data_IF_639324660306
#
_entry.id   IF_639324660306
#
_cell.length_a   1.000
_cell.length_b   1.000
_cell.length_c   1.000
_cell.angle_alpha   90.00
_cell.angle_beta   90.00
_cell.angle_gamma   90.00
#
_symmetry.space_group_name_H-M   'P 1'
#
loop_
_entity.id
_entity.type
_entity.pdbx_description
1 polymer ?
#
# COMPACT_ATOMS: atom_id res chain seq x y z
N UNK A 1 -15.33 -14.80 -71.78
CA UNK A 1 -15.22 -16.97 -71.59
C UNK A 1 -15.19 -16.10 -69.71
N UNK A 2 -16.31 -16.09 -68.63
CA UNK A 2 -16.30 -16.18 -67.63
C UNK A 2 -16.51 -17.15 -66.21
N UNK A 3 -15.33 -17.30 -66.07
CA UNK A 3 -16.31 -18.87 -65.24
C UNK A 3 -16.78 -18.42 -64.12
N UNK A 4 -17.73 -18.70 -63.60
CA UNK A 4 -18.20 -18.27 -62.56
C UNK A 4 -17.87 -19.53 -61.55
N UNK A 5 -17.22 -19.15 -60.69
CA UNK A 5 -17.01 -20.65 -59.32
C UNK A 5 -18.32 -20.14 -58.42
N UNK A 6 -19.01 -21.14 -58.64
CA UNK A 6 -20.09 -21.90 -57.91
C UNK A 6 -19.36 -21.90 -56.32
N UNK A 7 -19.84 -21.39 -55.12
CA UNK A 7 -19.51 -21.97 -53.76
C UNK A 7 -20.20 -23.27 -53.46
N UNK A 8 -19.53 -24.32 -53.20
CA UNK A 8 -20.03 -25.39 -53.15
C UNK A 8 -20.97 -25.52 -51.55
N UNK A 9 -22.31 -25.70 -51.54
CA UNK A 9 -22.65 -25.44 -49.81
C UNK A 9 -21.83 -26.97 -49.05
N UNK A 10 -21.10 -27.01 -48.21
CA UNK A 10 -20.56 -27.68 -47.28
C UNK A 10 -21.39 -27.73 -46.13
N UNK A 11 -21.67 -29.25 -45.97
CA UNK A 11 -22.74 -29.44 -44.19
C UNK A 11 -22.25 -28.47 -43.76
N UNK A 12 -23.12 -27.56 -43.45
CA UNK A 12 -22.63 -26.14 -42.11
C UNK A 12 -24.11 -26.73 -41.18
N UNK A 13 -24.31 -27.57 -40.92
CA UNK A 13 -25.65 -27.90 -40.08
C UNK A 13 -24.96 -28.52 -38.63
N UNK A 14 -24.27 -29.13 -38.42
CA UNK A 14 -23.50 -29.32 -36.96
C UNK A 14 -22.45 -29.02 -36.39
N UNK A 15 -21.56 -28.01 -36.86
CA UNK A 15 -20.47 -27.27 -36.26
C UNK A 15 -20.49 -26.09 -35.31
N UNK A 16 -22.09 -25.43 -35.74
CA UNK A 16 -21.90 -24.55 -35.38
C UNK A 16 -22.50 -24.15 -34.08
N UNK A 17 -22.99 -25.34 -33.68
CA UNK A 17 -23.29 -25.61 -31.56
C UNK A 17 -22.04 -25.27 -31.35
N UNK A 18 -21.06 -26.34 -31.95
CA UNK A 18 -19.76 -27.07 -30.90
C UNK A 18 -19.55 -25.64 -30.96
N UNK A 19 -18.93 -24.98 -31.90
CA UNK A 19 -17.78 -23.42 -32.26
C UNK A 19 -18.73 -22.29 -31.20
N UNK A 20 -20.04 -22.17 -31.07
CA UNK A 20 -20.69 -21.65 -30.27
C UNK A 20 -20.27 -21.98 -28.74
N UNK A 21 -19.69 -23.16 -28.34
CA UNK A 21 -19.77 -23.82 -27.57
C UNK A 21 -18.53 -23.81 -27.01
N UNK A 22 -17.41 -23.60 -27.72
CA UNK A 22 -15.82 -23.13 -27.54
C UNK A 22 -15.95 -22.09 -27.36
N UNK A 23 -16.50 -20.87 -28.47
CA UNK A 23 -16.80 -19.37 -28.24
C UNK A 23 -16.73 -18.87 -27.01
N UNK A 24 -18.17 -19.58 -26.29
CA UNK A 24 -18.54 -18.72 -24.65
C UNK A 24 -17.59 -19.59 -23.90
N UNK A 25 -16.88 -21.15 -24.02
CA UNK A 25 -15.75 -21.74 -23.09
C UNK A 25 -14.82 -20.38 -23.20
N UNK A 26 -14.24 -20.17 -24.22
CA UNK A 26 -12.68 -19.51 -24.26
C UNK A 26 -13.36 -17.89 -23.94
N UNK A 27 -14.66 -17.40 -24.14
CA UNK A 27 -14.78 -16.20 -23.60
C UNK A 27 -15.07 -16.30 -21.96
N UNK A 28 -15.26 -17.49 -21.53
CA UNK A 28 -15.46 -17.40 -20.21
C UNK A 28 -14.35 -17.65 -19.15
N UNK A 29 -13.05 -18.48 -19.78
CA UNK A 29 -11.87 -18.57 -19.47
C UNK A 29 -11.19 -16.98 -19.49
N UNK A 30 -10.99 -16.25 -20.38
CA UNK A 30 -10.77 -14.91 -20.72
C UNK A 30 -11.41 -13.66 -19.46
N UNK A 31 -12.72 -14.00 -19.32
CA UNK A 31 -13.55 -13.13 -18.18
C UNK A 31 -13.71 -13.48 -16.94
N UNK A 32 -12.79 -14.64 -16.89
CA UNK A 32 -12.72 -14.68 -14.84
C UNK A 32 -11.54 -14.41 -14.69
N UNK A 33 -10.45 -14.68 -15.73
CA UNK A 33 -8.98 -14.25 -15.73
C UNK A 33 -9.02 -12.77 -16.10
N UNK A 34 -9.34 -11.86 -16.46
CA UNK A 34 -10.13 -10.66 -16.23
C UNK A 34 -9.96 -9.94 -15.22
N UNK A 35 -11.32 -10.91 -14.25
CA UNK A 35 -12.02 -10.89 -13.28
C UNK A 35 -11.13 -10.34 -12.28
N UNK A 36 -10.40 -12.17 -11.86
CA UNK A 36 -9.16 -12.61 -11.23
C UNK A 36 -8.19 -11.56 -11.04
N UNK A 37 -7.71 -10.78 -12.65
CA UNK A 37 -6.97 -9.82 -12.43
C UNK A 37 -7.07 -8.72 -11.77
N UNK A 38 -8.08 -8.56 -12.11
CA UNK A 38 -9.04 -6.79 -11.41
C UNK A 38 -8.83 -6.94 -10.09
N UNK A 39 -9.30 -8.48 -9.95
CA UNK A 39 -9.74 -8.41 -8.53
C UNK A 39 -8.07 -7.91 -7.45
N UNK A 40 -7.09 -9.02 -7.91
CA UNK A 40 -5.95 -8.18 -7.16
C UNK A 40 -5.11 -7.25 -7.09
N UNK A 41 -5.48 -6.18 -8.78
CA UNK A 41 -5.49 -4.80 -8.94
C UNK A 41 -6.29 -4.11 -8.11
N UNK A 42 -7.32 -4.14 -7.41
CA UNK A 42 -8.01 -3.23 -6.66
C UNK A 42 -7.87 -3.92 -5.22
N UNK A 43 -7.41 -5.12 -4.76
CA UNK A 43 -7.02 -5.31 -3.51
C UNK A 43 -5.28 -4.36 -3.27
N UNK A 44 -4.59 -4.50 -3.89
CA UNK A 44 -3.54 -3.18 -3.89
C UNK A 44 -3.61 -2.21 -4.16
N UNK A 45 -4.31 -1.56 -5.05
CA UNK A 45 -4.70 -0.07 -5.08
C UNK A 45 -5.31 0.30 -3.89
N UNK A 46 -6.28 -0.46 -2.85
CA UNK A 46 -6.70 -0.40 -0.86
C UNK A 46 -5.68 -0.17 -0.28
N UNK A 47 -4.53 -0.90 -0.66
CA UNK A 47 -3.37 -1.17 0.49
C UNK A 47 -2.84 -0.11 0.39
N UNK A 48 -2.01 0.74 -0.90
CA UNK A 48 -1.42 1.94 -1.42
C UNK A 48 -2.19 3.19 -0.82
N UNK A 49 -3.41 2.92 -1.03
CA UNK A 49 -4.06 4.47 -0.58
C UNK A 49 -4.29 4.46 1.10
N UNK A 50 -4.31 3.16 1.71
CA UNK A 50 -3.87 2.75 3.31
C UNK A 50 -2.69 3.41 3.61
N UNK A 51 -1.44 2.99 2.58
CA UNK A 51 -0.25 3.32 3.33
C UNK A 51 -0.61 4.44 3.26
N UNK A 52 -0.57 5.59 2.31
CA UNK A 52 -0.54 7.04 2.09
C UNK A 52 -1.21 7.20 2.73
N UNK A 53 -2.60 7.24 3.74
CA UNK A 53 -3.44 8.08 4.57
C UNK A 53 -2.22 7.79 5.52
N UNK A 54 -1.91 6.56 6.06
CA UNK A 54 -1.05 6.44 7.80
C UNK A 54 0.17 7.00 7.69
N UNK A 55 0.86 6.67 6.38
CA UNK A 55 2.17 7.72 6.48
C UNK A 55 1.83 9.34 6.43
N UNK A 56 0.85 9.80 5.63
CA UNK A 56 0.34 11.39 6.06
C UNK A 56 0.14 11.93 7.26
N UNK A 57 -0.56 10.77 8.33
CA UNK A 57 -1.14 11.03 9.64
C UNK A 57 0.22 10.89 10.59
N UNK A 58 1.44 9.97 10.30
CA UNK A 58 2.56 9.74 10.75
C UNK A 58 3.46 10.99 10.89
N UNK A 59 3.44 11.63 9.46
CA UNK A 59 4.22 12.54 9.29
C UNK A 59 3.54 13.89 9.96
N UNK A 60 2.24 14.30 9.97
CA UNK A 60 1.34 15.30 10.54
C UNK A 60 2.05 15.20 11.97
N UNK A 61 1.77 13.77 12.94
CA UNK A 61 2.38 13.49 14.24
C UNK A 61 3.81 13.50 14.45
N UNK A 62 4.51 13.95 13.62
CA UNK A 62 6.24 13.95 13.63
C UNK A 62 6.10 15.34 13.33
N UNK A 63 5.27 16.20 12.81
CA UNK A 63 5.61 17.34 12.54
C UNK A 63 4.54 18.60 13.95
N UNK A 64 3.73 17.69 14.23
CA UNK A 64 2.91 18.61 15.49
C UNK A 64 3.47 18.07 16.81
N UNK A 65 4.24 17.38 16.84
CA UNK A 65 4.90 16.81 18.07
C UNK A 65 6.50 16.44 18.37
N UNK A 66 6.70 16.51 17.16
CA UNK A 66 8.37 16.28 16.77
C UNK A 66 9.13 15.12 18.18
N UNK A 67 10.03 15.70 18.87
CA UNK A 67 10.80 15.02 20.04
C UNK A 67 10.17 14.67 21.05
N UNK A 68 8.66 15.44 21.91
CA UNK A 68 8.21 15.37 22.08
C UNK A 68 7.49 13.77 22.41
N UNK A 69 7.33 13.50 20.95
CA UNK A 69 6.99 11.58 20.83
C UNK A 69 7.46 11.01 21.67
N UNK A 70 8.93 11.51 21.67
CA UNK A 70 10.20 10.41 23.02
C UNK A 70 9.53 10.86 24.49
N UNK A 71 9.01 11.58 24.18
CA UNK A 71 8.27 12.20 26.10
C UNK A 71 8.23 11.21 26.75
N UNK A 72 7.10 10.40 26.70
CA UNK A 72 6.35 9.43 27.38
C UNK A 72 4.73 9.62 27.15
N UNK A 73 4.74 10.14 25.77
CA UNK A 73 3.01 10.41 25.55
C UNK A 73 2.83 9.31 24.66
N UNK A 74 2.54 7.92 24.79
CA UNK A 74 1.56 6.90 23.94
C UNK A 74 0.81 6.56 23.71
N UNK A 75 -0.05 7.66 24.44
CA UNK A 75 -1.39 8.14 23.66
C UNK A 75 -1.41 8.64 22.27
N UNK A 76 -0.54 9.62 22.18
CA UNK A 76 -0.43 10.52 20.53
C UNK A 76 -0.10 9.47 19.69
N UNK A 77 1.06 8.20 20.09
CA UNK A 77 1.07 7.18 18.87
C UNK A 77 0.16 6.76 18.68
N UNK A 78 -1.07 7.15 17.85
CA UNK A 78 -1.60 6.10 17.41
C UNK A 78 -2.17 7.27 15.92
N UNK A 79 -2.80 5.78 14.89
CA UNK A 79 -3.27 5.90 13.87
C UNK A 79 -4.55 5.75 13.41
N UNK A 80 -5.57 6.52 12.98
CA UNK A 80 -6.87 6.13 12.65
C UNK A 80 -6.90 5.77 11.09
N UNK A 81 -7.43 4.55 10.90
CA UNK A 81 -7.70 4.51 9.26
C UNK A 81 -8.84 4.09 9.39
N UNK A 82 -9.88 4.69 7.93
CA UNK A 82 -11.08 4.57 7.88
C UNK A 82 -11.24 2.93 7.91
N UNK A 83 -11.18 1.85 7.67
CA UNK A 83 -11.76 0.93 7.31
C UNK A 83 -11.81 0.13 8.85
N UNK A 84 -11.35 0.83 9.88
CA UNK A 84 -10.92 0.48 11.66
C UNK A 84 -11.95 2.08 12.60
N UNK A 85 -12.76 1.39 13.53
CA UNK A 85 -13.26 2.41 14.17
C UNK A 85 -12.29 2.27 15.15
N UNK A 86 -11.25 1.33 15.36
CA UNK A 86 -10.44 1.59 16.63
C UNK A 86 -9.42 2.24 16.54
N UNK A 87 -8.49 2.87 16.78
CA UNK A 87 -6.97 3.92 16.63
C UNK A 87 -6.29 3.04 16.55
N UNK A 88 -5.04 2.79 15.63
CA UNK A 88 -3.87 1.48 16.20
C UNK A 88 -2.76 2.37 16.56
N UNK A 89 -2.12 1.73 17.50
CA UNK A 89 -0.91 2.23 18.10
C UNK A 89 0.19 1.83 17.49
N UNK A 90 1.09 2.70 17.16
CA UNK A 90 2.30 2.61 16.63
C UNK A 90 3.05 2.67 17.59
N UNK A 91 4.71 3.14 17.24
CA UNK A 91 5.89 2.82 17.97
C UNK A 91 6.76 4.05 17.15
N UNK A 92 7.70 4.77 18.37
CA UNK A 92 8.46 5.48 18.38
C UNK A 92 9.35 5.28 18.61
N UNK A 93 10.65 5.33 17.97
CA UNK A 93 11.77 5.04 18.14
C UNK A 93 13.11 6.22 17.78
N UNK A 94 13.58 6.53 19.19
CA UNK A 94 14.08 8.17 18.78
C UNK A 94 15.98 7.48 19.75
N UNK A 95 16.51 8.61 18.36
CA UNK A 95 17.56 8.18 18.94
C UNK A 95 17.98 9.78 19.12
N UNK A 96 19.21 10.02 20.22
CA UNK A 96 19.47 11.36 21.08
C UNK A 96 20.97 11.76 20.17
N UNK A 97 20.82 12.53 19.55
CA UNK A 97 21.80 13.09 18.65
C UNK A 97 23.27 13.39 19.82
N UNK A 98 24.69 13.35 19.11
CA UNK A 98 25.98 13.51 20.22
C UNK A 98 26.16 15.32 20.65
N UNK A 99 26.20 15.54 21.48
CA UNK A 99 26.67 16.65 22.37
C UNK A 99 27.39 17.59 21.04
N UNK A 100 26.94 18.82 20.70
CA UNK A 100 27.88 19.42 19.96
C UNK A 100 28.91 20.38 20.39
N UNK A 101 30.15 20.16 20.60
CA UNK A 101 31.29 20.45 21.53
C UNK A 101 32.00 21.55 20.58
N UNK A 102 31.99 22.90 21.20
CA UNK A 102 33.20 23.83 20.08
C UNK A 102 34.11 24.16 21.17
N UNK A 103 34.86 23.96 21.05
CA UNK A 103 36.12 24.07 21.63
C UNK A 103 36.09 23.13 23.04
N UNK A 104 36.62 23.31 24.41
CA UNK A 104 36.12 23.30 25.37
C UNK A 104 34.84 23.24 26.64
N UNK A 105 33.74 23.57 25.59
CA UNK A 105 32.38 24.28 25.58
C UNK A 105 31.53 23.10 25.29
N UNK A 106 30.41 22.36 25.77
CA UNK A 106 29.53 21.74 25.22
C UNK A 106 28.50 22.45 24.99
N UNK A 107 27.91 23.01 23.69
CA UNK A 107 26.61 23.79 23.99
C UNK A 107 25.56 23.28 24.43
N UNK A 108 25.03 23.37 25.45
CA UNK A 108 23.65 22.87 26.46
C UNK A 108 22.53 23.72 25.82
N UNK A 109 22.26 24.66 24.39
CA UNK A 109 21.16 25.03 24.42
C UNK A 109 20.51 25.31 23.19
N UNK A 110 20.94 23.97 22.64
CA UNK A 110 20.24 23.70 21.04
C UNK A 110 19.71 22.25 21.74
N UNK A 111 18.32 21.82 20.70
CA UNK A 111 17.23 20.62 21.25
C UNK A 111 18.56 19.82 20.32
N UNK A 112 19.45 18.84 20.64
CA UNK A 112 19.87 17.92 19.79
C UNK A 112 18.90 17.43 18.69
N UNK A 113 18.61 17.55 17.60
CA UNK A 113 17.81 16.92 16.29
C UNK A 113 17.96 15.56 16.66
N UNK A 114 17.09 14.81 17.95
CA UNK A 114 16.44 13.64 17.96
C UNK A 114 16.02 13.11 16.84
N UNK A 115 16.33 12.14 15.99
CA UNK A 115 15.72 11.45 14.57
C UNK A 115 14.59 10.84 15.66
N UNK A 116 13.65 10.85 15.04
CA UNK A 116 12.29 10.16 15.48
C UNK A 116 11.45 9.54 14.26
N UNK A 117 11.74 8.07 14.14
CA UNK A 117 11.59 7.15 13.88
C UNK A 117 10.03 6.48 14.46
N UNK A 118 8.82 6.33 13.12
CA UNK A 118 7.49 6.60 13.98
C UNK A 118 7.18 4.89 12.69
N UNK A 119 7.12 3.61 13.49
CA UNK A 119 7.20 2.30 12.58
C UNK A 119 5.70 1.62 13.39
N UNK A 120 5.28 0.83 12.46
CA UNK A 120 3.72 0.16 12.44
C UNK A 120 4.25 -1.08 13.34
N UNK A 121 3.12 -1.42 13.69
CA UNK A 121 3.80 -2.76 14.79
C UNK A 121 3.56 -3.69 13.52
N UNK A 122 4.71 -4.57 13.80
CA UNK A 122 4.46 -5.99 13.01
C UNK A 122 3.19 -7.30 13.33
N UNK A 123 2.11 -6.97 14.21
CA UNK A 123 0.98 -7.42 14.21
C UNK A 123 -0.01 -6.90 13.41
N UNK A 124 0.03 -5.85 13.17
CA UNK A 124 -0.82 -4.70 11.97
C UNK A 124 -0.15 -4.89 10.29
N UNK A 125 0.96 -5.74 10.39
CA UNK A 125 1.47 -5.96 8.84
C UNK A 125 -0.03 -6.84 8.04
N UNK A 126 -0.53 -7.28 8.48
CA UNK A 126 -1.13 -8.28 7.49
C UNK A 126 -2.65 -6.66 6.99
N UNK A 127 -2.61 -5.84 7.70
CA UNK A 127 -3.64 -4.58 7.17
C UNK A 127 -2.80 -3.44 6.18
N UNK A 128 -1.86 -3.38 6.52
CA UNK A 128 -0.97 -2.39 5.47
C UNK A 128 -0.27 -3.11 4.06
N UNK A 129 0.23 -4.59 4.01
CA UNK A 129 0.44 -4.90 3.44
C UNK A 129 2.40 -5.28 3.73
N UNK A 130 2.95 -4.51 4.93
CA UNK A 130 4.08 -4.45 5.33
C UNK A 130 4.05 -3.52 6.48
N UNK A 131 5.65 -3.37 7.25
CA UNK A 131 6.10 -2.46 8.38
C UNK A 131 6.03 -1.41 7.19
N UNK A 132 5.35 0.12 7.82
CA UNK A 132 5.40 1.16 7.30
C UNK A 132 6.31 2.09 8.24
N UNK A 133 7.50 2.48 7.76
CA UNK A 133 8.40 3.10 8.89
C UNK A 133 8.77 5.01 8.60
N UNK A 134 8.71 5.91 9.00
CA UNK A 134 8.42 6.91 8.52
C UNK A 134 9.14 8.11 9.68
N UNK A 135 10.17 8.59 9.21
CA UNK A 135 11.15 9.22 10.08
C UNK A 135 12.31 9.87 9.59
N UNK A 136 12.96 10.67 10.01
CA UNK A 136 14.43 10.86 10.08
C UNK A 136 15.40 9.52 10.46
N UNK A 137 16.02 8.76 9.56
CA UNK A 137 16.70 7.47 9.67
C UNK A 137 17.82 8.62 9.11
N UNK A 138 18.67 8.84 10.26
CA UNK A 138 20.23 9.29 10.37
C UNK A 138 21.03 8.24 11.03
#
# INVERSE_FOLDING_TARGET
MSRSSKPRPWRQRGDVLLESLVGILLMSIIGLGITYAASRAAVSQRDMKLQNIVVSQMRSLLEQNGALLCSTNAALLVVSIPTQTSPLPIVATCTSAPAVTVGTSTLTGGTPQSAVVLTTRAQDSSIFGGVIRVGDES
#
